data_IF_986039189855
#
_entry.id   IF_986039189855
#
_cell.length_a   1.000
_cell.length_b   1.000
_cell.length_c   1.000
_cell.angle_alpha   90.00
_cell.angle_beta   90.00
_cell.angle_gamma   90.00
#
_symmetry.space_group_name_H-M   'P 1'
#
loop_
_entity.id
_entity.type
_entity.pdbx_description
1 polymer ?
#
# COMPACT_ATOMS: atom_id res chain seq x y z
N UNK A 1 18.88 -10.09 21.13
CA UNK A 1 19.85 -9.95 22.79
C UNK A 1 18.83 -10.60 23.62
N UNK A 2 17.04 -10.26 23.75
CA UNK A 2 16.29 -10.60 24.99
C UNK A 2 16.42 -12.10 24.64
N UNK A 3 16.50 -13.14 23.63
CA UNK A 3 16.55 -14.63 23.93
C UNK A 3 17.97 -15.07 24.35
N UNK A 4 18.90 -14.39 24.71
CA UNK A 4 20.20 -14.51 25.52
C UNK A 4 20.11 -13.95 27.01
N UNK A 5 19.31 -13.13 27.21
CA UNK A 5 19.01 -12.42 28.45
C UNK A 5 18.41 -13.61 29.15
N UNK A 6 17.39 -14.34 28.72
CA UNK A 6 16.49 -15.21 29.15
C UNK A 6 17.27 -16.82 29.63
N UNK A 7 18.08 -16.97 28.81
CA UNK A 7 18.59 -18.29 29.08
C UNK A 7 19.76 -18.45 30.13
N UNK A 8 19.96 -16.57 30.00
CA UNK A 8 21.37 -16.69 31.35
C UNK A 8 20.49 -16.83 32.56
N UNK A 9 19.38 -16.29 32.92
CA UNK A 9 18.84 -16.34 33.84
C UNK A 9 17.75 -17.80 34.36
N UNK A 10 17.91 -18.57 33.93
CA UNK A 10 17.56 -19.79 34.13
C UNK A 10 18.51 -20.74 34.41
N UNK A 11 20.18 -20.29 33.85
CA UNK A 11 21.05 -21.21 34.61
C UNK A 11 21.56 -20.53 36.01
N UNK A 12 20.84 -19.21 36.13
CA UNK A 12 21.42 -18.73 37.86
C UNK A 12 20.66 -19.66 38.80
N UNK A 13 18.95 -19.44 38.34
CA UNK A 13 17.97 -20.11 39.41
C UNK A 13 18.42 -21.32 39.73
N UNK A 14 19.31 -22.78 39.08
CA UNK A 14 19.88 -24.14 38.99
C UNK A 14 20.86 -24.08 39.53
N UNK A 15 21.45 -22.72 40.29
CA UNK A 15 23.12 -23.06 40.93
C UNK A 15 22.84 -23.17 42.42
N UNK A 16 22.64 -24.31 42.94
CA UNK A 16 22.93 -24.01 44.65
C UNK A 16 24.61 -24.64 44.98
N UNK A 17 25.35 -23.19 45.17
CA UNK A 17 26.08 -22.69 45.59
C UNK A 17 26.02 -21.26 46.63
N UNK A 18 26.22 -21.74 48.08
CA UNK A 18 26.34 -20.97 49.26
C UNK A 18 28.15 -21.06 48.85
N UNK A 19 28.14 -19.47 49.05
CA UNK A 19 29.65 -19.11 49.94
C UNK A 19 31.27 -19.74 49.31
N UNK A 20 31.62 -19.41 48.32
CA UNK A 20 33.07 -18.92 47.92
C UNK A 20 33.84 -18.62 46.79
N UNK A 21 34.36 -17.68 46.70
CA UNK A 21 35.26 -16.81 45.75
C UNK A 21 36.26 -17.39 45.25
N UNK A 22 36.45 -17.57 44.27
CA UNK A 22 37.88 -17.72 43.49
C UNK A 22 37.80 -17.26 41.72
N UNK A 23 38.48 -16.51 41.25
CA UNK A 23 38.56 -15.75 39.44
C UNK A 23 38.96 -17.21 39.14
N UNK A 24 38.12 -17.04 37.82
CA UNK A 24 38.76 -17.93 36.44
C UNK A 24 38.88 -16.47 35.63
N UNK A 25 39.87 -16.69 34.33
CA UNK A 25 39.89 -15.70 33.65
C UNK A 25 38.88 -15.71 32.52
N UNK A 26 38.57 -14.22 32.91
CA UNK A 26 37.22 -13.74 31.89
C UNK A 26 35.98 -13.32 32.22
N UNK A 27 36.41 -12.18 33.36
CA UNK A 27 35.65 -11.01 33.80
C UNK A 27 34.76 -10.54 34.01
N UNK A 28 33.66 -10.95 35.11
CA UNK A 28 32.91 -10.61 35.89
C UNK A 28 32.74 -9.68 36.84
N UNK A 29 32.71 -8.38 36.88
CA UNK A 29 32.78 -7.39 38.30
C UNK A 29 31.52 -7.16 38.90
N UNK A 30 31.65 -7.15 40.04
CA UNK A 30 30.16 -6.13 40.93
C UNK A 30 30.78 -5.35 41.84
N UNK A 31 30.54 -4.08 41.74
CA UNK A 31 30.31 -2.60 42.30
C UNK A 31 28.99 -1.91 42.04
N UNK A 32 28.67 -1.78 43.63
CA UNK A 32 27.32 -1.22 43.51
C UNK A 32 25.87 -1.82 43.35
N UNK A 33 25.99 -2.62 42.82
CA UNK A 33 24.62 -3.34 42.74
C UNK A 33 24.34 -3.77 41.33
N UNK A 34 25.65 -3.55 40.48
CA UNK A 34 25.50 -3.47 39.29
C UNK A 34 26.73 -4.45 38.40
N UNK A 35 25.78 -5.88 37.53
CA UNK A 35 27.17 -6.53 37.26
C UNK A 35 27.22 -5.88 35.71
N UNK A 36 28.79 -5.94 35.44
CA UNK A 36 29.38 -5.81 34.08
C UNK A 36 30.05 -6.78 33.42
N UNK A 37 29.81 -7.04 32.22
CA UNK A 37 30.55 -8.08 31.09
C UNK A 37 30.88 -7.63 30.20
N UNK A 38 32.54 -7.47 29.99
CA UNK A 38 32.99 -6.80 28.39
C UNK A 38 33.52 -8.42 28.08
N UNK A 39 32.92 -8.29 26.83
CA UNK A 39 34.00 -9.79 26.00
C UNK A 39 32.74 -10.26 25.12
N UNK A 40 32.72 -9.50 23.75
CA UNK A 40 32.47 -9.83 22.52
C UNK A 40 31.94 -8.58 21.52
N UNK A 41 33.37 -7.53 20.99
CA UNK A 41 32.81 -6.80 19.82
C UNK A 41 32.05 -6.40 19.51
N UNK A 42 30.59 -5.88 19.11
CA UNK A 42 29.74 -5.55 18.64
C UNK A 42 30.13 -4.39 18.08
N UNK A 43 29.75 -3.97 16.59
CA UNK A 43 29.90 -2.90 16.32
C UNK A 43 30.12 -1.61 17.24
N UNK A 44 30.39 -0.66 16.95
CA UNK A 44 30.45 1.02 17.85
C UNK A 44 29.30 1.92 17.36
N UNK A 45 28.41 1.24 16.51
CA UNK A 45 27.36 2.43 16.56
C UNK A 45 25.76 1.61 17.05
N UNK A 46 26.36 1.25 18.33
CA UNK A 46 24.85 0.48 19.28
C UNK A 46 24.85 0.97 20.71
N UNK A 47 24.80 2.10 20.72
CA UNK A 47 24.32 2.94 21.91
C UNK A 47 22.70 3.36 21.45
N UNK A 48 21.84 2.51 21.48
CA UNK A 48 20.54 2.93 21.24
C UNK A 48 20.07 2.44 23.17
N UNK A 49 20.04 3.87 23.68
CA UNK A 49 19.16 4.42 24.98
C UNK A 49 17.34 3.31 25.29
N UNK A 50 17.42 1.94 25.36
CA UNK A 50 15.74 2.13 25.94
C UNK A 50 15.72 2.64 27.03
N UNK A 51 14.86 3.36 27.42
CA UNK A 51 13.99 4.09 28.42
C UNK A 51 13.33 2.29 29.51
N UNK A 52 14.20 1.72 30.14
CA UNK A 52 13.88 1.05 30.76
C UNK A 52 13.34 1.46 32.38
N UNK A 53 11.21 1.58 31.92
CA UNK A 53 10.72 1.96 33.45
C UNK A 53 10.16 1.36 34.56
N UNK A 54 10.26 0.37 34.09
CA UNK A 54 10.12 -0.86 35.63
C UNK A 54 10.55 -1.72 35.31
N UNK A 55 11.40 -2.77 36.17
CA UNK A 55 11.82 -4.29 35.77
C UNK A 55 12.35 -4.44 37.57
N UNK A 56 11.51 -5.14 37.89
CA UNK A 56 11.66 -5.44 39.29
C UNK A 56 11.00 -6.97 39.73
N UNK A 57 11.31 -7.69 41.27
CA UNK A 57 10.31 -8.62 41.40
C UNK A 57 9.66 -8.15 42.29
N UNK A 58 8.62 -9.00 42.33
CA UNK A 58 7.47 -9.02 43.25
C UNK A 58 6.97 -10.41 44.16
N UNK A 59 6.52 -10.13 44.91
CA UNK A 59 6.45 -11.16 46.33
C UNK A 59 4.91 -11.35 46.01
N UNK A 60 4.52 -12.79 46.04
CA UNK A 60 3.00 -12.96 45.71
C UNK A 60 2.08 -12.85 46.92
N UNK A 61 2.44 -12.38 47.99
CA UNK A 61 0.99 -11.57 48.87
C UNK A 61 0.89 -10.09 48.44
N UNK A 62 2.18 -9.06 47.57
CA UNK A 62 1.83 -7.95 46.38
C UNK A 62 0.71 -8.14 45.45
N UNK A 63 1.12 -9.21 44.38
CA UNK A 63 0.15 -9.70 43.59
C UNK A 63 -0.76 -10.35 44.12
N UNK A 64 -1.01 -10.85 45.17
CA UNK A 64 -2.63 -11.67 45.42
C UNK A 64 -3.10 -9.82 46.21
N UNK A 65 -2.85 -8.95 46.86
CA UNK A 65 -3.19 -8.09 46.93
C UNK A 65 -3.55 -7.18 45.79
N UNK A 66 -3.44 -7.28 44.43
CA UNK A 66 -3.07 -6.00 43.26
C UNK A 66 -1.76 -5.55 42.71
N UNK A 67 -0.76 -5.94 42.26
CA UNK A 67 0.20 -4.60 42.02
C UNK A 67 -0.11 -3.89 40.73
N UNK A 68 0.48 -2.60 40.63
CA UNK A 68 0.25 -1.63 39.37
C UNK A 68 1.94 -1.19 39.27
N UNK A 69 2.32 -1.71 37.79
CA UNK A 69 3.13 -1.00 37.46
C UNK A 69 3.10 0.06 36.29
N UNK A 70 3.45 1.23 36.99
CA UNK A 70 3.59 2.55 35.31
C UNK A 70 4.42 2.68 35.12
N UNK A 71 4.92 3.96 33.91
CA UNK A 71 5.46 4.67 33.83
C UNK A 71 6.17 5.65 34.94
N UNK A 72 7.06 6.19 34.32
CA UNK A 72 7.35 7.50 34.80
C UNK A 72 6.50 8.69 34.76
N UNK A 73 6.01 8.88 33.02
CA UNK A 73 5.36 9.39 32.69
C UNK A 73 3.74 8.92 33.02
N UNK A 74 3.15 7.77 33.67
CA UNK A 74 2.01 6.92 34.30
C UNK A 74 1.67 7.41 32.81
N UNK A 75 1.61 7.19 31.73
CA UNK A 75 0.98 6.56 30.72
C UNK A 75 0.69 5.46 30.05
N UNK A 76 1.31 4.64 30.65
CA UNK A 76 0.98 3.19 30.59
C UNK A 76 0.78 2.40 31.80
N UNK A 77 -0.68 1.29 32.30
CA UNK A 77 -0.18 1.02 33.40
C UNK A 77 -1.05 -0.88 33.51
N UNK A 78 -0.35 -1.30 34.23
CA UNK A 78 -0.11 -2.68 34.30
C UNK A 78 -0.50 -3.02 35.39
N UNK A 79 -1.53 -3.37 35.76
CA UNK A 79 -2.36 -4.26 37.50
C UNK A 79 -2.68 -5.42 37.17
N UNK A 80 -1.47 -6.53 37.84
CA UNK A 80 -2.09 -7.60 37.73
C UNK A 80 -2.38 -8.35 39.65
N UNK A 81 -2.90 -9.37 38.94
CA UNK A 81 -2.84 -10.18 40.16
C UNK A 81 -3.08 -11.79 39.94
N UNK A 82 -1.62 -12.36 40.80
CA UNK A 82 -1.34 -13.47 40.22
C UNK A 82 -1.14 -14.75 41.54
N UNK A 83 -1.06 -15.62 41.66
CA UNK A 83 -0.88 -16.35 43.03
C UNK A 83 0.32 -16.66 43.41
N UNK A 84 1.42 -16.68 42.61
CA UNK A 84 3.01 -16.85 42.65
C UNK A 84 3.72 -14.79 42.25
N UNK A 85 4.94 -15.22 42.72
CA UNK A 85 5.56 -14.07 42.71
C UNK A 85 6.33 -13.84 41.17
N UNK A 86 6.36 -13.24 40.65
CA UNK A 86 6.74 -12.63 39.44
C UNK A 86 7.51 -11.53 39.32
N UNK A 87 8.57 -11.77 38.52
CA UNK A 87 9.40 -10.36 37.53
C UNK A 87 8.11 -9.65 37.51
N UNK A 88 8.63 -8.37 36.88
CA UNK A 88 7.72 -7.37 36.32
C UNK A 88 8.70 -6.40 35.57
N UNK A 89 8.09 -6.25 33.89
CA UNK A 89 9.01 -5.72 33.32
C UNK A 89 8.03 -4.71 32.20
N UNK A 90 8.66 -3.51 32.48
CA UNK A 90 7.33 -3.03 31.10
C UNK A 90 8.80 -1.64 30.68
N UNK A 91 8.83 -1.55 29.69
CA UNK A 91 9.64 -1.11 29.08
C UNK A 91 9.10 -0.63 27.71
N UNK A 92 9.64 0.73 27.32
CA UNK A 92 9.48 0.85 26.06
C UNK A 92 10.52 1.08 24.91
N UNK A 93 10.52 -0.39 24.06
CA UNK A 93 11.52 -0.90 23.10
C UNK A 93 11.84 0.26 22.20
N UNK A 94 13.25 -0.11 21.71
CA UNK A 94 13.75 0.35 20.60
C UNK A 94 12.91 0.26 19.23
N UNK A 95 12.43 -1.30 19.02
CA UNK A 95 12.22 -1.70 18.18
C UNK A 95 10.63 -2.13 17.96
N UNK A 96 10.10 -2.25 17.66
CA UNK A 96 8.56 -2.61 18.23
C UNK A 96 7.76 -3.69 16.53
N UNK A 97 6.78 -4.69 16.70
CA UNK A 97 6.14 -4.82 15.50
C UNK A 97 5.38 -3.86 14.51
N UNK A 98 6.01 -4.29 13.34
CA UNK A 98 4.95 -3.35 12.16
C UNK A 98 3.48 -2.91 12.73
N UNK A 99 2.45 -1.68 12.63
CA UNK A 99 1.18 -0.79 13.15
C UNK A 99 0.14 -1.39 11.52
N UNK A 100 -0.79 -2.08 11.87
CA UNK A 100 -1.66 -2.28 11.03
C UNK A 100 -2.15 -0.77 10.09
N UNK A 101 -2.02 -1.23 8.68
CA UNK A 101 -2.22 0.14 7.73
C UNK A 101 -3.41 0.80 8.00
N UNK A 102 -4.50 -0.15 8.63
CA UNK A 102 -5.82 1.28 8.67
C UNK A 102 -5.58 1.29 10.03
N UNK A 103 -4.65 1.17 10.97
CA UNK A 103 -4.57 1.93 12.24
C UNK A 103 -3.66 2.76 12.36
N UNK A 104 -3.89 3.94 13.18
CA UNK A 104 -2.75 5.11 13.29
C UNK A 104 -2.50 4.57 14.65
N UNK A 105 -1.38 4.40 15.08
CA UNK A 105 -0.88 4.30 16.54
C UNK A 105 -0.57 5.73 17.29
N UNK A 106 -1.25 6.07 18.36
CA UNK A 106 -1.63 6.92 19.45
C UNK A 106 -0.77 7.16 20.11
N UNK A 107 -0.20 5.78 21.10
CA UNK A 107 0.08 5.93 21.96
C UNK A 107 1.99 5.49 21.73
N UNK A 108 2.69 5.69 22.70
CA UNK A 108 4.35 4.92 22.83
C UNK A 108 3.77 3.30 22.56
N UNK A 109 4.49 2.47 22.21
CA UNK A 109 4.36 0.78 22.15
C UNK A 109 5.25 0.59 23.09
N UNK A 110 4.44 -0.13 23.98
CA UNK A 110 5.70 -1.10 25.05
C UNK A 110 5.45 -2.19 25.42
N UNK A 111 6.12 -2.97 25.26
CA UNK A 111 6.54 -4.29 25.83
C UNK A 111 6.33 -4.68 27.34
N UNK A 112 5.50 -5.49 27.69
CA UNK A 112 5.62 -5.90 29.32
C UNK A 112 5.80 -7.63 29.24
N UNK A 113 5.98 -7.93 30.16
CA UNK A 113 6.13 -9.24 30.60
C UNK A 113 6.20 -9.71 32.10
N UNK A 114 5.63 -10.44 32.52
CA UNK A 114 5.42 -11.09 33.95
C UNK A 114 5.83 -12.41 33.74
N UNK A 115 7.55 -12.31 34.33
CA UNK A 115 8.63 -13.66 34.28
C UNK A 115 8.17 -14.00 35.64
N UNK A 116 7.59 -14.80 35.92
CA UNK A 116 8.08 -16.01 36.71
C UNK A 116 7.05 -17.72 35.98
N UNK A 117 6.35 -16.75 35.07
CA UNK A 117 4.99 -18.42 34.12
C UNK A 117 5.99 -18.82 33.29
N UNK A 118 6.69 -20.60 33.12
CA UNK A 118 6.64 -20.91 32.37
C UNK A 118 5.96 -20.76 30.71
N UNK A 119 4.88 -20.55 31.26
CA UNK A 119 3.88 -20.60 29.64
C UNK A 119 3.25 -18.93 29.21
N UNK A 120 3.06 -18.94 28.13
CA UNK A 120 2.94 -18.09 27.20
C UNK A 120 1.66 -16.98 27.72
N UNK A 121 0.63 -17.91 28.30
CA UNK A 121 -0.74 -17.84 28.57
C UNK A 121 -0.45 -18.12 30.85
N UNK A 122 -1.47 -16.91 31.08
CA UNK A 122 -1.32 -17.15 32.37
C UNK A 122 -2.63 -17.14 32.76
N UNK A 123 -2.94 -18.34 34.25
CA UNK A 123 -4.16 -18.74 34.59
C UNK A 123 -5.37 -17.65 34.66
N UNK A 124 -4.61 -16.50 34.71
CA UNK A 124 -5.97 -15.11 35.14
C UNK A 124 -5.56 -14.67 34.04
N UNK A 125 -6.38 -13.15 34.30
CA UNK A 125 -6.28 -12.01 33.53
C UNK A 125 -5.37 -10.81 34.16
N UNK A 126 -4.97 -10.11 33.49
CA UNK A 126 -4.22 -8.82 33.74
C UNK A 126 -5.11 -7.42 32.96
N UNK A 127 -5.00 -6.26 34.16
CA UNK A 127 -5.56 -5.39 33.40
C UNK A 127 -4.58 -4.49 32.63
N UNK A 128 -4.89 -3.98 31.69
CA UNK A 128 -3.37 -2.73 31.27
C UNK A 128 -3.97 -1.78 30.75
N UNK A 129 -3.95 -0.43 31.32
CA UNK A 129 -4.56 0.84 30.91
C UNK A 129 -3.61 1.62 30.21
N UNK A 130 -4.28 2.60 29.31
CA UNK A 130 -3.08 3.48 28.90
C UNK A 130 -4.34 4.86 29.04
N UNK A 131 -3.12 5.78 28.97
CA UNK A 131 -3.99 7.23 28.98
C UNK A 131 -3.14 7.62 27.58
N UNK A 132 -3.95 8.46 27.03
CA UNK A 132 -4.03 8.57 25.40
C UNK A 132 -4.34 10.63 25.41
N UNK A 133 -3.05 11.10 24.26
CA UNK A 133 -3.12 13.05 24.18
C UNK A 133 -3.89 13.20 23.62
N UNK A 134 -4.62 11.96 22.44
CA UNK A 134 -5.28 13.42 21.19
C UNK A 134 -6.93 12.51 21.36
N UNK A 135 -7.22 13.67 21.86
CA UNK A 135 -9.36 13.41 22.32
C UNK A 135 -9.76 13.69 20.73
N UNK A 136 -9.36 13.77 19.52
CA UNK A 136 -9.56 13.99 18.32
C UNK A 136 -9.84 13.23 17.58
N UNK A 137 -9.08 11.74 17.64
CA UNK A 137 -8.78 10.42 17.58
C UNK A 137 -10.20 9.83 17.86
N UNK A 138 -10.90 9.55 16.51
CA UNK A 138 -12.51 8.33 17.21
C UNK A 138 -12.11 6.84 16.97
N UNK A 139 -13.30 6.39 17.55
CA UNK A 139 -12.86 4.62 17.75
C UNK A 139 -11.59 4.28 18.35
N UNK A 140 -10.99 4.08 19.28
CA UNK A 140 -9.69 4.10 19.92
C UNK A 140 -9.68 2.28 20.78
N UNK A 141 -8.91 1.91 20.13
CA UNK A 141 -8.70 0.20 20.51
C UNK A 141 -7.45 0.14 21.15
N UNK A 142 -7.07 -0.91 21.93
CA UNK A 142 -5.85 -1.53 22.54
C UNK A 142 -6.01 -3.21 22.04
N UNK A 143 -4.65 -2.86 21.58
CA UNK A 143 -3.90 -4.07 20.82
C UNK A 143 -2.73 -4.42 21.45
N UNK A 144 -2.66 -6.22 21.57
CA UNK A 144 -1.53 -6.68 21.75
C UNK A 144 -0.61 -7.24 20.43
N UNK A 145 0.39 -7.28 20.52
CA UNK A 145 0.81 -7.92 19.14
C UNK A 145 1.35 -9.52 20.02
N UNK A 146 0.43 -10.37 19.40
CA UNK A 146 0.43 -11.92 19.80
C UNK A 146 1.99 -12.52 18.23
N UNK A 147 2.75 -12.92 19.73
CA UNK A 147 4.15 -12.99 18.56
C UNK A 147 4.25 -14.86 17.96
N UNK A 148 2.84 -15.50 18.86
CA UNK A 148 2.80 -16.97 18.20
C UNK A 148 1.75 -17.02 17.02
N UNK A 149 1.24 -15.70 16.61
CA UNK A 149 0.52 -15.04 15.31
C UNK A 149 1.04 -14.47 14.34
N UNK A 150 1.98 -13.75 14.85
CA UNK A 150 2.71 -12.71 14.16
C UNK A 150 2.16 -11.76 14.20
N UNK A 151 1.02 -11.15 14.59
CA UNK A 151 0.08 -10.18 13.91
C UNK A 151 -0.72 -9.19 15.71
N UNK A 152 -0.63 -7.80 15.52
CA UNK A 152 -1.71 -7.08 16.58
C UNK A 152 -3.16 -7.56 16.43
N UNK A 153 -3.67 -7.96 17.92
CA UNK A 153 -4.49 -8.58 18.17
C UNK A 153 -5.34 -7.70 18.56
N UNK A 154 -6.82 -7.11 18.48
CA UNK A 154 -7.88 -6.17 18.74
C UNK A 154 -7.65 -7.06 21.29
N UNK A 155 -7.43 -5.97 21.91
CA UNK A 155 -7.96 -6.37 23.04
C UNK A 155 -9.55 -6.08 23.45
N UNK A 156 -10.37 -6.30 24.30
CA UNK A 156 -11.53 -6.02 24.75
C UNK A 156 -11.84 -4.98 25.42
N UNK A 157 -11.65 -3.88 25.61
CA UNK A 157 -11.71 -2.86 26.61
C UNK A 157 -12.62 -2.14 26.72
N UNK A 158 -12.62 -1.06 27.70
CA UNK A 158 -13.87 -0.28 27.83
C UNK A 158 -12.49 1.27 28.09
N UNK A 159 -13.53 2.11 27.55
CA UNK A 159 -12.84 4.07 27.46
C UNK A 159 -13.72 4.89 27.89
N UNK A 160 -12.86 5.56 29.30
CA UNK A 160 -13.32 6.65 29.70
C UNK A 160 -12.96 7.86 29.43
N UNK A 161 -13.83 8.97 28.44
CA UNK A 161 -13.06 9.66 27.34
C UNK A 161 -12.66 10.83 28.22
N UNK A 162 -13.39 10.88 29.72
CA UNK A 162 -13.45 11.91 30.50
C UNK A 162 -11.99 12.51 30.88
N UNK A 163 -11.40 10.80 31.28
CA UNK A 163 -10.22 10.74 31.73
C UNK A 163 -8.99 10.43 30.80
N UNK A 164 -9.51 10.13 29.34
CA UNK A 164 -8.89 10.06 28.14
C UNK A 164 -8.05 8.50 28.39
N UNK A 165 -8.73 8.34 29.26
CA UNK A 165 -8.24 6.43 29.76
C UNK A 165 -8.90 4.82 28.87
N UNK A 166 -7.81 4.38 28.00
CA UNK A 166 -8.81 2.79 27.60
C UNK A 166 -7.90 1.81 28.85
N UNK A 167 -8.67 0.43 28.97
CA UNK A 167 -8.41 -0.37 29.70
C UNK A 167 -8.73 -1.58 29.37
N UNK A 168 -8.38 -2.63 28.43
CA UNK A 168 -8.21 -3.72 28.85
C UNK A 168 -8.24 -5.04 29.19
N UNK A 169 -7.94 -6.55 29.44
CA UNK A 169 -7.73 -7.53 30.46
C UNK A 169 -7.01 -8.29 28.71
N UNK A 170 -6.23 -8.85 29.49
CA UNK A 170 -5.35 -9.98 28.71
C UNK A 170 -4.67 -11.16 29.62
N UNK A 171 -4.88 -12.53 29.23
CA UNK A 171 -4.57 -13.10 29.34
C UNK A 171 -2.86 -14.16 29.10
N UNK A 172 -2.32 -12.74 28.51
CA UNK A 172 -0.98 -13.12 27.83
C UNK A 172 0.09 -12.81 28.61
N UNK A 173 1.26 -13.57 29.13
CA UNK A 173 2.04 -13.10 30.19
C UNK A 173 3.17 -11.88 29.51
N UNK A 174 3.02 -12.26 28.42
CA UNK A 174 4.23 -11.17 27.48
C UNK A 174 3.65 -10.46 26.23
N UNK A 175 4.13 -8.85 25.68
CA UNK A 175 3.95 -8.96 24.46
C UNK A 175 3.89 -7.05 24.10
N UNK A 176 3.84 -6.94 22.94
CA UNK A 176 3.81 -5.67 23.21
C UNK A 176 2.51 -4.84 22.70
N UNK A 177 2.09 -3.81 23.75
CA UNK A 177 0.52 -3.25 23.73
C UNK A 177 0.94 -1.76 23.39
N UNK A 178 -0.35 -1.54 22.99
CA UNK A 178 -0.35 0.44 22.25
C UNK A 178 -1.61 0.23 21.93
N UNK A 179 -2.22 1.29 22.71
CA UNK A 179 -3.68 2.32 21.87
C UNK A 179 -3.25 2.61 20.35
N UNK A 180 -4.42 2.26 19.24
CA UNK A 180 -4.56 2.54 18.05
C UNK A 180 -5.77 3.21 18.25
N UNK A 181 -5.99 4.38 17.22
CA UNK A 181 -7.43 4.82 16.64
C UNK A 181 -7.38 4.04 15.44
N UNK A 182 -8.70 4.07 14.93
CA UNK A 182 -9.08 3.86 13.64
C UNK A 182 -8.55 4.80 12.56
N UNK A 183 -7.98 4.81 11.62
CA UNK A 183 -7.44 5.74 10.72
C UNK A 183 -8.67 6.46 9.71
N UNK A 184 -9.39 6.92 10.73
CA UNK A 184 -10.75 7.63 10.71
C UNK A 184 -10.82 9.01 9.41
N UNK A 185 -9.30 9.34 9.07
CA UNK A 185 -9.51 10.73 8.04
C UNK A 185 -7.80 10.51 7.10
N UNK A 186 -8.24 9.73 6.37
CA UNK A 186 -7.00 9.82 5.08
C UNK A 186 -8.32 9.50 4.13
N UNK A 187 -8.87 8.44 4.05
CA UNK A 187 -9.51 8.19 2.65
C UNK A 187 -10.84 9.03 2.95
N UNK A 188 -11.53 10.00 3.21
CA UNK A 188 -12.43 10.74 3.43
C UNK A 188 -12.10 12.78 3.17
N UNK A 189 -10.54 12.79 3.98
CA UNK A 189 -10.19 13.91 3.56
C UNK A 189 -9.84 14.13 2.24
N UNK A 190 -8.36 13.02 1.92
CA UNK A 190 -8.55 12.90 0.65
C UNK A 190 -9.37 12.78 -0.68
N UNK A 191 -10.60 12.39 -0.33
CA UNK A 191 -11.40 12.52 -1.24
C UNK A 191 -12.46 13.30 -1.38
N UNK A 192 -12.19 14.42 -0.02
CA UNK A 192 -12.38 16.42 -0.48
C UNK A 192 -11.87 16.80 -1.28
N UNK A 193 -10.19 16.53 -1.17
CA UNK A 193 -9.40 16.81 -2.29
C UNK A 193 -9.37 16.47 -3.26
N UNK A 194 -10.16 15.19 -3.74
CA UNK A 194 -9.82 14.79 -5.15
C UNK A 194 -11.08 15.08 -6.34
N UNK A 195 -10.59 15.56 -7.46
CA UNK A 195 -11.54 16.16 -8.17
C UNK A 195 -12.12 15.20 -8.91
N UNK A 196 -11.62 14.12 -9.29
CA UNK A 196 -12.32 13.41 -9.93
C UNK A 196 -13.52 12.55 -9.11
N UNK A 197 -14.78 12.49 -9.59
CA UNK A 197 -15.94 12.26 -9.19
C UNK A 197 -15.98 10.68 -8.64
N UNK A 198 -15.48 9.94 -9.78
CA UNK A 198 -15.16 8.12 -9.44
C UNK A 198 -13.64 7.71 -9.42
N UNK A 199 -13.46 6.99 -8.47
CA UNK A 199 -12.18 6.63 -8.14
C UNK A 199 -12.12 5.52 -7.29
N UNK A 200 -10.94 4.78 -7.52
CA UNK A 200 -10.78 3.30 -7.29
C UNK A 200 -9.21 2.96 -7.24
N UNK A 201 -8.66 3.01 -5.96
CA UNK A 201 -7.35 2.56 -5.57
C UNK A 201 -7.54 1.13 -4.93
N UNK A 202 -6.79 0.16 -5.83
CA UNK A 202 -6.29 -1.14 -5.26
C UNK A 202 -5.12 -1.54 -5.25
N UNK A 203 -4.84 -2.53 -4.46
CA UNK A 203 -3.61 -3.45 -4.49
C UNK A 203 -3.84 -4.45 -5.45
N UNK A 204 -2.45 -4.28 -6.52
CA UNK A 204 -2.47 -4.82 -7.52
C UNK A 204 -2.08 -6.40 -7.19
N UNK A 205 -1.53 -6.70 -6.37
CA UNK A 205 -1.26 -8.30 -5.99
C UNK A 205 -2.54 -8.83 -5.87
N UNK A 206 -3.20 -8.17 -4.38
CA UNK A 206 -4.10 -9.19 -3.56
C UNK A 206 -5.78 -8.72 -4.29
N UNK A 207 -5.54 -7.48 -5.09
CA UNK A 207 -7.22 -7.53 -5.17
C UNK A 207 -8.13 -6.70 -3.98
N UNK A 208 -7.53 -6.33 -3.11
CA UNK A 208 -7.75 -5.81 -2.25
C UNK A 208 -8.09 -4.02 -2.71
N UNK A 209 -9.84 -3.49 -2.25
CA UNK A 209 -9.71 -2.09 -2.68
C UNK A 209 -9.45 -1.14 -1.21
N UNK A 210 -8.30 -0.26 -1.76
CA UNK A 210 -7.92 0.29 -0.63
C UNK A 210 -8.45 1.88 -0.54
N UNK A 211 -9.04 2.27 -1.77
CA UNK A 211 -9.85 3.55 -1.58
C UNK A 211 -10.76 3.62 -2.83
N UNK A 212 -12.36 3.99 -2.47
CA UNK A 212 -12.90 3.74 -3.91
C UNK A 212 -14.18 4.76 -3.35
N UNK A 213 -14.40 5.77 -4.20
CA UNK A 213 -15.57 6.67 -4.49
C UNK A 213 -16.57 6.58 -6.06
N UNK A 214 -17.85 6.29 -5.86
CA UNK A 214 -18.49 6.05 -7.06
C UNK A 214 -17.93 5.37 -7.97
N UNK A 215 -17.25 3.87 -7.42
CA UNK A 215 -16.23 3.08 -8.81
C UNK A 215 -16.81 2.68 -9.21
N UNK A 216 -18.62 2.04 -9.33
CA UNK A 216 -19.27 1.32 -10.05
C UNK A 216 -20.50 2.55 -11.01
N UNK A 217 -19.79 3.62 -10.65
CA UNK A 217 -20.76 4.93 -11.56
C UNK A 217 -20.44 4.85 -13.11
N UNK A 218 -21.41 4.57 -13.97
CA UNK A 218 -21.14 4.70 -15.59
C UNK A 218 -20.75 6.01 -15.98
N UNK A 219 -19.20 6.75 -16.97
CA UNK A 219 -18.80 7.23 -17.45
C UNK A 219 -18.54 7.18 -18.56
N UNK A 220 -18.53 8.12 -19.65
CA UNK A 220 -17.68 8.40 -20.57
C UNK A 220 -16.31 8.30 -20.80
N UNK A 221 -15.50 6.89 -20.85
CA UNK A 221 -14.08 7.16 -20.67
C UNK A 221 -13.14 7.57 -21.34
N UNK A 222 -13.48 8.24 -22.54
CA UNK A 222 -12.48 8.84 -23.37
C UNK A 222 -11.70 8.23 -23.87
N UNK A 223 -10.30 8.35 -24.06
CA UNK A 223 -9.19 7.68 -24.46
C UNK A 223 -8.60 6.12 -23.48
N UNK A 224 -9.05 5.94 -22.47
CA UNK A 224 -8.98 4.70 -21.63
C UNK A 224 -9.33 3.67 -22.80
N UNK A 225 -10.01 3.90 -23.03
CA UNK A 225 -11.00 2.83 -24.60
C UNK A 225 -9.52 2.74 -24.85
N UNK A 226 -8.67 3.12 -25.49
CA UNK A 226 -7.36 2.77 -26.14
C UNK A 226 -6.48 1.33 -25.44
N UNK A 227 -6.95 1.31 -24.52
CA UNK A 227 -6.63 0.03 -23.85
C UNK A 227 -7.12 -1.30 -24.74
N UNK A 228 -8.49 -1.24 -24.78
CA UNK A 228 -8.99 -2.11 -24.76
C UNK A 228 -8.92 -2.40 -26.51
N UNK A 229 -8.76 -1.55 -26.86
CA UNK A 229 -8.26 -1.29 -28.70
C UNK A 229 -6.95 -2.38 -28.90
N UNK A 230 -5.64 -1.65 -28.11
CA UNK A 230 -4.38 -2.56 -27.97
C UNK A 230 -4.72 -3.85 -27.29
N UNK A 231 -5.17 -4.03 -26.68
CA UNK A 231 -5.50 -5.48 -26.19
C UNK A 231 -6.39 -6.32 -27.25
N UNK A 232 -7.49 -5.85 -27.60
CA UNK A 232 -8.13 -6.72 -28.90
C UNK A 232 -7.02 -6.89 -30.31
N UNK A 233 -6.29 -5.18 -30.58
CA UNK A 233 -5.04 -5.78 -31.64
C UNK A 233 -4.57 -7.08 -31.30
N UNK A 234 -4.07 -7.02 -30.13
CA UNK A 234 -3.34 -8.57 -29.94
C UNK A 234 -3.64 -9.59 -29.80
N UNK A 235 -4.84 -9.62 -29.63
CA UNK A 235 -5.70 -11.00 -29.42
C UNK A 235 -5.88 -11.72 -30.75
N UNK A 236 -5.78 -10.93 -31.75
CA UNK A 236 -5.90 -10.86 -33.14
C UNK A 236 -4.39 -11.11 -33.71
N UNK A 237 -3.42 -10.87 -33.05
CA UNK A 237 -1.55 -11.08 -33.23
C UNK A 237 -1.77 -11.39 -34.71
N UNK A 238 -1.68 -9.68 -35.37
CA UNK A 238 -1.71 -9.30 -36.36
C UNK A 238 0.26 -9.59 -36.86
N UNK A 239 0.88 -9.53 -35.73
CA UNK A 239 2.41 -9.30 -35.93
C UNK A 239 3.43 -8.09 -35.82
N UNK A 240 4.28 -7.55 -34.99
CA UNK A 240 4.82 -6.28 -35.07
C UNK A 240 5.28 -5.56 -35.72
N UNK A 241 5.33 -5.89 -37.06
CA UNK A 241 6.49 -5.67 -38.14
C UNK A 241 5.71 -5.44 -39.18
N UNK A 242 3.79 -6.14 -38.94
CA UNK A 242 2.85 -5.25 -40.25
C UNK A 242 3.09 -4.08 -40.92
N UNK A 243 2.83 -3.88 -42.01
CA UNK A 243 3.17 -2.29 -42.78
C UNK A 243 1.76 -1.91 -42.44
N UNK A 244 1.43 -0.71 -41.99
CA UNK A 244 0.20 0.09 -42.41
C UNK A 244 0.48 1.36 -42.99
N UNK A 245 -0.66 1.61 -43.96
CA UNK A 245 -0.75 2.61 -45.11
C UNK A 245 -1.50 3.65 -44.15
N UNK A 246 -1.23 4.82 -43.61
CA UNK A 246 -2.16 5.59 -42.45
C UNK A 246 -3.32 6.17 -44.05
N UNK A 247 -4.50 5.97 -44.11
CA UNK A 247 -5.43 6.87 -44.74
C UNK A 247 -6.20 7.76 -44.35
N UNK A 248 -6.68 9.02 -44.86
CA UNK A 248 -7.87 9.75 -45.12
C UNK A 248 -8.52 9.47 -43.88
N UNK A 249 -9.31 8.34 -43.79
CA UNK A 249 -10.38 8.47 -42.94
C UNK A 249 -9.89 8.14 -41.26
N UNK A 250 -8.40 7.49 -41.64
CA UNK A 250 -7.73 7.85 -39.89
C UNK A 250 -7.51 9.19 -39.34
N UNK A 251 -7.43 10.09 -39.89
CA UNK A 251 -7.12 11.26 -39.51
C UNK A 251 -8.66 12.26 -38.57
N UNK A 252 -8.06 12.12 -37.28
CA UNK A 252 -8.90 12.66 -36.48
C UNK A 252 -8.34 13.04 -35.47
N UNK A 253 -9.40 14.11 -35.31
CA UNK A 253 -8.72 15.59 -34.20
C UNK A 253 -9.30 15.12 -32.73
N UNK A 254 -8.49 15.68 -31.20
CA UNK A 254 -7.74 16.53 -31.50
C UNK A 254 -6.45 15.29 -31.26
N UNK A 255 -6.59 14.23 -30.45
CA UNK A 255 -5.02 13.70 -30.45
C UNK A 255 -4.72 12.83 -31.59
N UNK A 256 -3.19 13.23 -32.45
CA UNK A 256 -3.45 12.68 -33.36
C UNK A 256 -1.83 12.42 -33.28
N UNK A 257 -1.41 11.76 -34.39
CA UNK A 257 0.09 11.99 -34.65
C UNK A 257 0.16 12.64 -36.18
N UNK A 258 0.88 13.36 -36.41
CA UNK A 258 0.61 14.48 -37.71
C UNK A 258 1.68 13.89 -38.83
N UNK A 259 0.47 13.27 -39.40
CA UNK A 259 0.88 12.39 -40.85
C UNK A 259 0.53 12.46 -41.97
N UNK A 260 0.80 12.24 -43.06
CA UNK A 260 0.57 12.28 -44.21
C UNK A 260 0.01 11.15 -44.28
N UNK A 261 -1.14 11.28 -45.18
CA UNK A 261 -1.56 10.44 -46.00
C UNK A 261 -0.91 9.57 -47.18
N UNK A 262 -0.96 8.16 -46.84
CA UNK A 262 0.47 7.29 -47.37
C UNK A 262 1.39 7.28 -46.68
N UNK A 263 2.09 8.15 -45.90
CA UNK A 263 3.03 6.72 -44.79
C UNK A 263 2.21 6.12 -44.06
N UNK A 264 3.36 5.00 -44.00
CA UNK A 264 3.52 3.71 -43.79
C UNK A 264 4.40 3.61 -42.48
N UNK A 265 3.69 3.04 -41.25
CA UNK A 265 4.70 2.52 -40.29
C UNK A 265 4.10 1.06 -39.72
N UNK A 266 4.58 0.86 -38.99
CA UNK A 266 4.81 -1.10 -38.30
C UNK A 266 3.53 -0.85 -37.38
N UNK A 267 3.07 -2.26 -37.22
CA UNK A 267 2.17 -2.16 -36.35
C UNK A 267 2.39 -2.07 -34.93
N UNK A 268 4.20 -2.47 -34.61
CA UNK A 268 4.37 -1.64 -33.24
C UNK A 268 4.90 0.15 -33.38
N UNK A 269 4.73 0.49 -34.06
CA UNK A 269 4.97 2.01 -33.90
C UNK A 269 3.78 2.20 -33.40
N UNK A 270 2.72 1.86 -34.42
CA UNK A 270 1.05 2.66 -33.88
C UNK A 270 0.89 1.89 -33.11
N UNK A 271 0.89 1.13 -32.89
CA UNK A 271 0.66 0.44 -31.00
C UNK A 271 1.40 1.42 -29.87
N UNK A 272 2.31 1.67 -30.31
CA UNK A 272 3.19 2.86 -29.21
C UNK A 272 2.46 4.41 -29.59
N UNK A 273 1.90 4.68 -30.85
CA UNK A 273 1.30 5.65 -30.96
C UNK A 273 -0.32 5.77 -30.54
N UNK A 274 -0.73 4.92 -30.75
CA UNK A 274 -1.40 4.71 -29.93
C UNK A 274 -1.96 4.42 -28.04
N UNK A 275 -1.12 4.47 -27.91
CA UNK A 275 -1.04 4.48 -26.22
C UNK A 275 -0.41 5.62 -25.55
N UNK A 276 0.69 5.74 -26.14
CA UNK A 276 1.97 6.80 -25.22
C UNK A 276 1.34 8.49 -26.02
N UNK A 277 1.14 8.62 -27.21
CA UNK A 277 0.36 10.17 -27.29
C UNK A 277 -0.62 9.86 -27.35
N UNK A 278 -1.73 8.99 -27.02
CA UNK A 278 -3.14 8.67 -27.33
C UNK A 278 -3.51 9.07 -28.60
N UNK A 279 -3.25 8.72 -29.99
CA UNK A 279 -3.23 8.99 -31.01
C UNK A 279 -4.85 8.38 -32.00
N UNK A 280 -5.38 8.90 -31.80
CA UNK A 280 -6.81 8.48 -32.61
C UNK A 280 -6.75 7.84 -33.65
N UNK A 281 -6.14 8.32 -35.00
CA UNK A 281 -5.24 8.32 -36.22
C UNK A 281 -4.54 6.70 -35.71
N UNK A 282 -4.02 6.55 -34.79
CA UNK A 282 -3.04 5.29 -34.32
C UNK A 282 -3.88 4.75 -34.26
N UNK A 283 -4.67 4.72 -33.02
CA UNK A 283 -5.96 3.87 -32.83
C UNK A 283 -6.68 3.27 -34.12
N UNK A 284 -6.88 4.07 -35.02
CA UNK A 284 -7.90 3.02 -36.05
C UNK A 284 -7.21 2.77 -36.80
N UNK A 285 -6.10 2.82 -37.55
CA UNK A 285 -5.11 2.08 -38.20
C UNK A 285 -4.80 0.93 -37.63
N UNK A 286 -4.23 0.81 -36.06
CA UNK A 286 -3.99 -0.30 -35.21
C UNK A 286 -5.16 -1.61 -35.26
N UNK A 287 -6.67 -1.12 -35.20
CA UNK A 287 -8.04 -1.44 -35.53
C UNK A 287 -7.94 -2.42 -36.77
N UNK A 288 -7.98 -1.13 -37.81
CA UNK A 288 -7.48 -1.93 -39.28
C UNK A 288 -6.51 -2.54 -39.70
N UNK A 289 -5.53 -2.59 -39.08
CA UNK A 289 -4.32 -4.17 -38.84
C UNK A 289 -4.46 -5.26 -38.71
N UNK A 290 -6.18 -5.70 -37.52
CA UNK A 290 -6.74 -6.98 -37.35
C UNK A 290 -6.86 -7.38 -38.81
N UNK A 291 -7.70 -6.73 -40.05
CA UNK A 291 -8.52 -7.16 -40.90
C UNK A 291 -10.34 -7.08 -40.35
N UNK A 292 -10.67 -6.82 -39.35
CA UNK A 292 -12.17 -6.41 -39.19
C UNK A 292 -12.43 -5.64 -39.53
N UNK A 293 -13.82 -5.64 -39.96
CA UNK A 293 -14.68 -4.36 -40.41
C UNK A 293 -14.90 -3.89 -39.05
N UNK A 294 -14.90 -2.20 -39.19
CA UNK A 294 -15.05 -1.57 -38.05
C UNK A 294 -16.33 -2.06 -36.81
N UNK A 295 -17.03 -2.33 -37.45
CA UNK A 295 -18.21 -3.30 -36.64
C UNK A 295 -17.94 -4.74 -36.18
N UNK A 296 -17.09 -5.31 -36.91
CA UNK A 296 -16.58 -6.40 -36.05
C UNK A 296 -15.84 -6.32 -35.29
N UNK A 297 -14.96 -5.37 -35.25
CA UNK A 297 -13.69 -4.91 -34.23
C UNK A 297 -14.56 -4.65 -32.97
N UNK A 298 -15.57 -3.60 -32.88
CA UNK A 298 -15.89 -2.85 -32.14
C UNK A 298 -17.24 -4.23 -31.31
N UNK A 299 -17.56 -5.40 -31.69
CA UNK A 299 -18.35 -6.24 -31.57
C UNK A 299 -17.00 -6.95 -30.70
N UNK A 300 -16.27 -7.15 -30.99
CA UNK A 300 -14.67 -8.10 -30.61
C UNK A 300 -14.70 -7.41 -29.13
N UNK A 301 -14.02 -6.13 -28.94
CA UNK A 301 -14.01 -4.74 -27.89
C UNK A 301 -15.19 -5.34 -27.39
N UNK A 302 -16.16 -5.56 -27.02
CA UNK A 302 -17.44 -5.79 -26.30
C UNK A 302 -17.42 -6.88 -25.76
N UNK A 303 -17.53 -8.25 -26.70
CA UNK A 303 -17.36 -9.33 -26.11
C UNK A 303 -16.07 -9.61 -25.36
N UNK A 304 -14.93 -8.93 -25.50
CA UNK A 304 -13.95 -9.33 -24.50
C UNK A 304 -14.02 -8.56 -23.00
N UNK A 305 -14.92 -7.29 -23.41
CA UNK A 305 -15.39 -6.79 -21.84
C UNK A 305 -16.24 -7.66 -21.11
N UNK A 306 -17.26 -8.05 -21.86
CA UNK A 306 -17.90 -9.59 -21.35
C UNK A 306 -16.84 -10.58 -20.59
N UNK A 307 -15.93 -11.34 -21.41
CA UNK A 307 -15.48 -12.13 -21.15
C UNK A 307 -14.43 -11.97 -19.68
N UNK A 308 -14.19 -10.24 -19.51
CA UNK A 308 -13.17 -10.15 -18.35
C UNK A 308 -14.64 -9.46 -17.18
N UNK A 309 -15.25 -9.70 -17.72
CA UNK A 309 -17.01 -9.55 -16.64
C UNK A 309 -16.89 -7.66 -16.72
N UNK A 310 -16.93 -6.90 -17.24
CA UNK A 310 -17.12 -5.72 -17.78
C UNK A 310 -18.22 -5.47 -17.81
N UNK A 311 -19.43 -5.35 -16.93
CA UNK A 311 -20.59 -6.07 -17.32
C UNK A 311 -21.60 -3.93 -17.25
N UNK A 312 -20.74 -3.14 -17.18
CA UNK A 312 -21.38 -1.84 -17.02
C UNK A 312 -20.47 -0.98 -17.95
N UNK A 313 -19.66 -1.61 -19.15
CA UNK A 313 -18.61 -1.02 -20.73
C UNK A 313 -19.56 -1.07 -21.76
N UNK A 314 -19.75 -0.87 -22.19
CA UNK A 314 -20.15 -0.50 -23.91
C UNK A 314 -18.90 0.65 -24.57
N UNK A 315 -18.59 -0.26 -25.93
CA UNK A 315 -17.57 0.38 -26.70
C UNK A 315 -18.31 0.55 -28.20
N UNK A 316 -18.34 1.64 -28.76
CA UNK A 316 -18.90 1.73 -29.92
C UNK A 316 -18.10 2.11 -30.76
N UNK A 317 -16.61 2.97 -30.64
CA UNK A 317 -15.89 2.93 -31.66
C UNK A 317 -14.04 2.63 -31.05
N UNK A 318 -13.20 2.71 -31.50
CA UNK A 318 -11.81 2.40 -30.72
C UNK A 318 -11.24 3.31 -30.35
N UNK A 319 -11.04 4.88 -30.54
CA UNK A 319 -10.48 5.71 -30.14
C UNK A 319 -10.78 6.46 -28.46
N UNK A 320 -12.16 6.26 -28.34
CA UNK A 320 -12.89 7.29 -27.18
C UNK A 320 -13.23 8.35 -27.37
N UNK A 321 -13.56 8.90 -28.29
CA UNK A 321 -14.16 10.01 -28.81
C UNK A 321 -15.65 10.13 -29.03
N UNK A 322 -16.53 8.90 -28.32
CA UNK A 322 -17.78 8.95 -28.64
C UNK A 322 -17.80 8.77 -27.11
N UNK A 323 -18.79 9.83 -26.78
CA UNK A 323 -19.44 9.58 -25.43
C UNK A 323 -20.14 8.47 -24.66
N UNK A 324 -20.55 7.61 -25.69
CA UNK A 324 -21.27 6.25 -25.69
C UNK A 324 -20.35 5.31 -25.63
N UNK A 325 -18.83 5.64 -25.86
CA UNK A 325 -17.52 4.51 -24.95
C UNK A 325 -18.13 5.05 -23.30
N UNK A 326 -18.33 4.12 -22.70
CA UNK A 326 -18.76 4.45 -21.52
C UNK A 326 -18.01 2.69 -20.74
N UNK A 327 -17.73 3.25 -19.44
CA UNK A 327 -17.45 2.05 -18.31
C UNK A 327 -17.57 2.83 -16.70
N UNK A 328 -17.17 1.57 -15.65
CA UNK A 328 -16.80 2.23 -14.47
C UNK A 328 -15.61 2.28 -14.02
N UNK A 329 -14.82 2.55 -12.95
CA UNK A 329 -13.89 2.87 -12.45
C UNK A 329 -13.44 1.11 -12.05
N UNK A 330 -14.28 0.05 -11.52
CA UNK A 330 -14.43 -1.44 -11.31
C UNK A 330 -14.33 -1.92 -12.55
N UNK A 331 -14.61 -1.72 -13.65
CA UNK A 331 -14.85 -2.34 -14.78
C UNK A 331 -13.10 -2.06 -15.44
N UNK A 332 -12.68 -1.00 -15.58
CA UNK A 332 -11.41 -0.29 -16.06
C UNK A 332 -10.39 -1.12 -15.43
N UNK A 333 -10.61 -1.29 -14.24
CA UNK A 333 -9.58 -2.34 -12.97
C UNK A 333 -9.60 -3.41 -13.58
N UNK A 334 -10.44 -4.57 -13.93
CA UNK A 334 -10.62 -5.33 -14.54
C UNK A 334 -9.77 -5.48 -15.87
N UNK A 335 -10.18 -4.54 -16.49
CA UNK A 335 -9.49 -4.10 -17.99
C UNK A 335 -8.07 -4.09 -17.92
N UNK A 336 -7.33 -3.10 -16.90
CA UNK A 336 -6.15 -3.02 -16.42
C UNK A 336 -5.30 -3.87 -15.75
N UNK A 337 -5.65 -4.70 -15.40
CA UNK A 337 -5.34 -6.01 -14.26
C UNK A 337 -5.00 -6.65 -15.50
N UNK A 338 -5.53 -6.81 -16.40
CA UNK A 338 -5.54 -7.95 -18.05
C UNK A 338 -4.07 -7.04 -18.44
N UNK A 339 -4.58 -5.99 -18.97
CA UNK A 339 -3.03 -5.36 -20.12
C UNK A 339 -2.27 -5.79 -19.01
N UNK A 340 -1.66 -4.97 -18.31
CA UNK A 340 -0.62 -4.46 -17.53
C UNK A 340 0.35 -5.71 -17.24
N UNK A 341 -0.86 -7.04 -17.04
CA UNK A 341 0.49 -8.04 -17.19
C UNK A 341 1.05 -8.79 -18.02
N UNK A 342 0.57 -7.84 -19.10
CA UNK A 342 1.68 -7.85 -20.39
C UNK A 342 2.49 -7.01 -20.44
N UNK A 343 4.11 -7.19 -20.83
CA UNK A 343 5.32 -6.50 -20.63
C UNK A 343 5.02 -5.29 -21.98
N UNK A 344 4.56 -5.67 -23.24
CA UNK A 344 3.94 -4.96 -24.34
C UNK A 344 3.00 -3.95 -23.86
N UNK A 345 2.45 -3.89 -23.32
CA UNK A 345 1.64 -2.71 -22.73
C UNK A 345 1.92 -1.35 -21.78
N UNK A 346 3.47 -2.36 -20.75
CA UNK A 346 4.18 -1.83 -19.99
C UNK A 346 5.27 -0.68 -20.81
N UNK A 347 5.79 -1.32 -21.67
CA UNK A 347 6.93 -0.57 -22.70
C UNK A 347 6.07 0.35 -23.47
N UNK A 348 5.00 0.06 -23.96
CA UNK A 348 3.87 1.31 -24.91
C UNK A 348 3.27 2.50 -23.41
N UNK A 349 3.22 2.43 -22.54
CA UNK A 349 2.76 3.11 -21.68
C UNK A 349 3.52 4.06 -20.65
N UNK A 350 4.64 3.70 -20.53
CA UNK A 350 5.82 4.39 -19.57
C UNK A 350 7.03 4.86 -20.41
N UNK A 351 7.55 5.00 -21.17
CA UNK A 351 8.58 5.93 -21.77
C UNK A 351 8.19 7.67 -22.14
N UNK A 352 9.06 8.03 -21.73
CA UNK A 352 8.82 9.88 -22.11
C UNK A 352 8.48 10.03 -23.35
N UNK A 353 9.64 9.49 -24.03
CA UNK A 353 9.31 9.99 -25.83
C UNK A 353 9.74 8.16 -26.42
N UNK A 354 9.02 8.30 -27.47
CA UNK A 354 9.20 7.11 -28.37
C UNK A 354 9.06 7.91 -29.78
N UNK A 355 10.17 7.15 -30.20
CA UNK A 355 10.72 7.82 -31.98
C UNK A 355 10.28 6.82 -32.84
N UNK A 356 8.86 7.25 -33.98
CA UNK A 356 8.49 6.72 -35.10
C UNK A 356 9.32 6.59 -36.29
N UNK A 357 9.39 6.09 -37.36
CA UNK A 357 9.20 6.77 -38.70
C UNK A 357 8.43 6.28 -39.71
N UNK A 358 8.32 7.03 -40.53
CA UNK A 358 7.47 7.23 -41.80
C UNK A 358 8.80 6.30 -42.48
N UNK A 359 8.07 4.41 -42.96
CA UNK A 359 8.52 3.68 -44.22
C UNK A 359 8.60 3.92 -45.27
N UNK A 360 7.66 5.10 -45.63
CA UNK A 360 7.70 5.51 -47.03
C UNK A 360 8.71 6.91 -47.21
N UNK A 361 9.30 7.91 -46.60
CA UNK A 361 10.05 8.83 -46.84
C UNK A 361 11.07 8.76 -45.79
N UNK A 362 11.27 7.91 -44.54
CA UNK A 362 12.75 8.24 -43.44
C UNK A 362 11.70 9.05 -42.60
N UNK A 363 10.72 10.03 -42.88
CA UNK A 363 10.12 11.27 -41.61
C UNK A 363 10.19 10.52 -40.49
N UNK A 364 11.15 10.96 -39.67
CA UNK A 364 10.35 10.69 -37.81
C UNK A 364 9.02 11.66 -37.17
N UNK A 365 9.23 10.53 -36.32
CA UNK A 365 7.91 11.51 -35.45
C UNK A 365 8.53 10.75 -33.88
N UNK A 366 8.45 11.95 -33.38
CA UNK A 366 8.90 12.07 -31.78
C UNK A 366 7.00 11.77 -30.91
N UNK A 367 6.88 10.62 -30.15
CA UNK A 367 5.79 10.56 -29.75
C UNK A 367 6.24 10.62 -28.36
N UNK A 368 5.08 12.10 -27.59
CA UNK A 368 5.38 11.82 -26.05
C UNK A 368 4.13 11.53 -25.47
N UNK A 369 5.35 11.08 -24.74
CA UNK A 369 3.61 10.86 -23.12
C UNK A 369 2.92 11.28 -22.64
N UNK A 370 1.34 11.15 -22.80
CA UNK A 370 0.37 12.04 -21.94
C UNK A 370 0.67 12.04 -20.69
N UNK A 371 0.83 11.02 -19.75
CA UNK A 371 0.82 10.81 -18.78
C UNK A 371 2.50 11.95 -17.96
N UNK A 372 1.54 13.00 -17.21
CA UNK A 372 2.57 14.16 -16.78
C UNK A 372 2.93 13.99 -15.31
N UNK A 373 2.18 12.84 -14.38
CA UNK A 373 2.22 12.40 -13.52
C UNK A 373 3.39 11.11 -13.25
N UNK A 374 4.90 11.11 -14.26
CA UNK A 374 5.62 10.18 -14.26
C UNK A 374 6.83 10.71 -13.37
N UNK A 375 6.97 11.57 -13.11
CA UNK A 375 7.74 12.49 -11.72
C UNK A 375 7.34 11.81 -10.43
N UNK A 376 6.77 11.04 -10.36
CA UNK A 376 6.28 10.76 -8.51
C UNK A 376 7.30 10.29 -8.12
N UNK A 377 7.67 9.85 -7.04
CA UNK A 377 8.58 9.07 -6.37
C UNK A 377 8.30 7.65 -6.18
N UNK A 378 7.92 7.02 -7.14
CA UNK A 378 7.26 5.68 -7.34
C UNK A 378 7.18 5.70 -9.08
N UNK A 379 7.86 3.81 -8.92
CA UNK A 379 7.74 3.56 -10.68
C UNK A 379 6.71 3.53 -10.91
N UNK A 380 6.38 4.39 -12.41
CA UNK A 380 5.26 3.97 -12.86
C UNK A 380 5.23 2.85 -13.75
N UNK A 381 4.75 1.82 -13.56
CA UNK A 381 4.67 0.47 -14.40
C UNK A 381 4.14 0.74 -15.78
N UNK A 382 2.61 1.30 -15.91
CA UNK A 382 1.62 1.32 -16.55
C UNK A 382 1.05 2.23 -16.46
N UNK A 383 0.31 3.21 -17.52
CA UNK A 383 -0.74 4.15 -17.67
C UNK A 383 -1.50 4.28 -18.73
N UNK A 384 -2.78 5.42 -18.43
CA UNK A 384 -3.40 5.49 -20.13
C UNK A 384 -4.29 6.84 -19.49
N UNK A 385 -3.95 7.68 -20.14
CA UNK A 385 -4.90 9.24 -20.46
C UNK A 385 -5.88 9.32 -20.83
N UNK A 386 -6.92 10.02 -20.89
CA UNK A 386 -8.24 10.81 -21.65
C UNK A 386 -9.18 11.71 -21.06
N UNK A 387 -9.32 12.25 -22.07
CA UNK A 387 -10.07 13.67 -22.02
C UNK A 387 -11.05 13.87 -23.54
N UNK A 388 -12.21 13.97 -22.95
CA UNK A 388 -13.06 15.08 -24.01
C UNK A 388 -13.99 15.99 -23.07
N UNK A 389 -14.78 16.41 -23.48
CA UNK A 389 -15.79 17.61 -22.82
C UNK A 389 -16.29 17.00 -21.82
N UNK A 390 -17.31 15.79 -22.38
CA UNK A 390 -18.03 15.21 -21.86
C UNK A 390 -17.78 13.94 -20.85
N UNK A 391 -16.70 14.01 -21.04
CA UNK A 391 -15.75 12.50 -20.73
C UNK A 391 -15.20 13.32 -18.91
N UNK A 392 -14.53 14.27 -19.02
CA UNK A 392 -13.92 14.63 -18.38
C UNK A 392 -12.69 14.18 -18.53
N UNK A 393 -11.43 14.54 -16.93
CA UNK A 393 -10.64 13.94 -17.37
C UNK A 393 -9.95 12.48 -16.65
N UNK A 394 -9.78 11.80 -17.29
CA UNK A 394 -9.70 9.93 -16.89
C UNK A 394 -8.28 9.64 -16.70
N UNK A 395 -7.36 9.12 -15.88
CA UNK A 395 -6.27 8.40 -15.88
C UNK A 395 -6.45 6.78 -15.28
N UNK A 396 -5.59 6.04 -15.68
CA UNK A 396 -5.24 4.90 -14.92
C UNK A 396 -3.51 4.91 -15.23
N UNK A 397 -3.22 4.62 -13.62
CA UNK A 397 -1.95 4.09 -13.20
C UNK A 397 -1.70 2.95 -12.22
N UNK A 398 -1.35 2.35 -13.11
CA UNK A 398 -0.18 1.13 -12.33
C UNK A 398 1.31 1.35 -11.74
N UNK A 399 1.45 1.36 -10.41
CA UNK A 399 2.50 2.16 -9.69
C UNK A 399 3.03 1.10 -8.89
N UNK A 400 4.50 1.44 -8.35
CA UNK A 400 5.15 0.42 -6.99
C UNK A 400 5.94 1.47 -6.33
N UNK A 401 5.79 1.12 -5.37
CA UNK A 401 7.57 1.85 -4.36
C UNK A 401 8.49 0.82 -3.89
N UNK A 402 9.53 1.10 -3.57
CA UNK A 402 10.65 0.64 -3.18
C UNK A 402 10.22 -0.38 -2.47
N UNK A 403 9.78 -0.85 -1.56
CA UNK A 403 9.48 -2.00 -0.67
C UNK A 403 8.79 -3.18 -1.73
N UNK A 404 7.91 -2.73 -2.99
CA UNK A 404 7.88 -3.78 -3.81
C UNK A 404 6.17 -3.66 -4.07
N UNK A 405 5.62 -2.66 -3.30
CA UNK A 405 4.19 -2.61 -3.36
C UNK A 405 3.69 -2.44 -4.60
N UNK A 406 2.63 -2.96 -5.74
CA UNK A 406 1.87 -2.51 -6.34
C UNK A 406 0.73 -2.03 -6.40
N UNK A 407 0.18 -0.77 -6.74
CA UNK A 407 -1.28 -0.61 -6.78
C UNK A 407 -1.85 -0.25 -8.68
N UNK A 408 -2.99 -0.49 -8.46
CA UNK A 408 -3.87 0.25 -9.73
C UNK A 408 -4.48 1.73 -9.56
N UNK A 409 -4.59 2.63 -9.26
CA UNK A 409 -5.14 3.78 -8.97
C UNK A 409 -5.78 4.24 -10.29
N UNK A 410 -7.54 4.34 -10.63
CA UNK A 410 -8.04 4.99 -11.33
C UNK A 410 -9.06 6.26 -10.92
N UNK A 411 -8.88 7.13 -11.68
CA UNK A 411 -9.46 8.03 -12.10
C UNK A 411 -10.28 8.70 -13.20
N UNK A 412 -11.74 8.99 -12.95
CA UNK A 412 -13.03 8.97 -14.09
C UNK A 412 -13.37 10.47 -13.53
N UNK A 413 -13.48 11.52 -14.61
CA UNK A 413 -14.77 12.70 -14.20
C UNK A 413 -14.08 13.69 -14.23
N UNK A 414 -12.56 14.26 -13.77
CA UNK A 414 -12.48 15.44 -13.20
C UNK A 414 -12.46 16.23 -14.31
N UNK A 415 -13.00 16.99 -13.87
CA UNK A 415 -13.70 18.48 -14.52
C UNK A 415 -12.16 19.78 -14.63
N UNK A 416 -11.25 19.80 -13.64
CA UNK A 416 -10.32 20.79 -13.66
C UNK A 416 -8.83 20.38 -14.45
N UNK A 417 -8.55 21.32 -15.53
CA UNK A 417 -6.94 21.48 -16.22
C UNK A 417 -5.62 20.50 -14.86
N UNK A 418 -5.28 19.92 -15.17
CA UNK A 418 -3.77 19.28 -14.07
C UNK A 418 -4.28 18.82 -13.38
N UNK A 419 -5.59 18.86 -12.43
CA UNK A 419 -6.23 18.40 -11.25
C UNK A 419 -6.10 16.81 -11.22
N UNK A 420 -5.84 16.21 -12.47
CA UNK A 420 -6.11 14.71 -12.53
C UNK A 420 -4.67 14.29 -11.76
N UNK A 421 -3.39 15.25 -12.30
CA UNK A 421 -2.17 14.73 -11.52
C UNK A 421 -1.98 14.67 -10.40
N UNK A 422 -2.40 15.67 -9.67
CA UNK A 422 -2.74 16.19 -8.38
C UNK A 422 -3.41 14.58 -7.70
N UNK A 423 -4.65 15.00 -8.17
CA UNK A 423 -5.43 13.35 -7.69
C UNK A 423 -4.54 12.14 -7.69
N UNK A 424 -3.93 11.74 -9.00
CA UNK A 424 -2.89 10.36 -8.95
C UNK A 424 -1.62 10.59 -7.96
N UNK A 425 -1.38 12.18 -8.04
CA UNK A 425 -0.13 11.91 -6.88
C UNK A 425 -0.59 11.76 -5.45
N UNK A 426 -1.69 12.35 -5.21
CA UNK A 426 -2.34 12.30 -3.56
C UNK A 426 -2.64 10.22 -3.33
N UNK A 427 -2.97 9.91 -4.35
CA UNK A 427 -4.02 8.08 -4.26
C UNK A 427 -2.45 7.77 -4.17
N UNK A 428 -1.78 7.79 -4.98
CA UNK A 428 -0.03 7.07 -4.97
C UNK A 428 0.62 7.52 -3.65
N UNK A 429 0.65 8.59 -3.06
CA UNK A 429 1.17 8.72 -1.96
C UNK A 429 0.43 8.32 -0.65
N UNK A 430 -1.17 8.27 -1.16
CA UNK A 430 -2.20 7.49 0.00
C UNK A 430 -1.38 5.90 0.28
N UNK A 431 -1.06 5.64 -0.82
CA UNK A 431 -1.18 3.75 -1.47
C UNK A 431 0.03 3.77 -1.29
N UNK A 432 1.20 4.22 -1.25
CA UNK A 432 2.13 3.71 -1.72
C UNK A 432 3.55 4.23 -1.35
N UNK A 433 3.49 5.25 -0.51
CA UNK A 433 4.46 6.14 0.50
C UNK A 433 4.43 5.40 1.39
N UNK A 434 6.04 5.13 1.81
CA UNK A 434 6.83 4.83 2.49
C UNK A 434 5.97 5.28 3.82
N UNK A 435 5.64 5.47 5.04
CA UNK A 435 5.65 5.52 6.46
C UNK A 435 7.06 5.88 7.27
N UNK A 436 7.64 7.28 6.94
CA UNK A 436 8.34 7.78 7.52
C UNK A 436 8.03 7.88 9.46
#
# INVERSE_FOLDING_TARGET
MIYAKVHMLNQIQNSKIKNRFTSVAGGIYFIGGLWILTGGMLPLSARAQSNVIVSQWISSEKLENGYTATTQAQDVSLTASLHRAAFVELVAPDYYPVVPMDKSLITTVYHYALLPTTENKLSGTIAIGFTYPLDEARFKEIFIYNEELGRWTHLAGSIDEAQQKITARTNWASGFIAVFADHIERSDLLKEKLNAPSILVVDAKTGEILLERNSAVVRPIASLTKLMTAAEFLEHSPGWSKRITMIGTDDTIPAKIYVTPGDVFTTHDLFYATLLPSANNAARALARATGLSRESFVSAMNERAKILGMDSTAYVEPTGLAAENVSTAQDLYKLSRSVFADMEFLKATTPKTFTIESLKNGKQHVLTNTNKAMNVPYVVLGSKTGYTIEAGRNVIMKARNSAGREVIAITLGGTSPGAQWDDMRILLDAALGEQR
#
